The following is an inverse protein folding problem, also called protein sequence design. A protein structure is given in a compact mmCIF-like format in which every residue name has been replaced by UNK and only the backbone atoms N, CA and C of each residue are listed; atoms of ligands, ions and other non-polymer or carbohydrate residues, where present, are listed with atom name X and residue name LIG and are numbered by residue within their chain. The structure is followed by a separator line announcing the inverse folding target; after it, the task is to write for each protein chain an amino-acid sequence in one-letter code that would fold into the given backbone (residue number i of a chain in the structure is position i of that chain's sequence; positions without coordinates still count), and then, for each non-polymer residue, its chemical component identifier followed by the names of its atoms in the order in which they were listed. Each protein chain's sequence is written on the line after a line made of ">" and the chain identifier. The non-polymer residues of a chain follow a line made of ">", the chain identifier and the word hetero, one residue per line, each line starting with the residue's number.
data_IF_058475796613
#
_entry.id   IF_058475796613
#
_cell.length_a   1.000
_cell.length_b   1.000
_cell.length_c   1.000
_cell.angle_alpha   90.00
_cell.angle_beta   90.00
_cell.angle_gamma   90.00
#
_symmetry.space_group_name_H-M   'P 1'
#
loop_
_entity.id
_entity.type
_entity.pdbx_description
1 polymer ?
#
# COMPACT_ATOMS: atom_id res chain seq x y z
N UNK A 1 2.74 26.78 -15.82
CA UNK A 1 2.68 26.27 -14.58
C UNK A 1 3.46 24.77 -15.06
N UNK A 2 4.57 24.40 -14.78
CA UNK A 2 5.23 22.88 -15.40
C UNK A 2 4.23 21.76 -14.32
N UNK A 3 3.63 20.93 -15.12
CA UNK A 3 3.15 19.70 -14.47
C UNK A 3 4.51 19.08 -13.82
N UNK A 4 4.25 18.88 -13.02
CA UNK A 4 5.40 18.81 -11.99
C UNK A 4 5.16 17.14 -11.40
N UNK A 5 4.78 16.37 -12.31
CA UNK A 5 4.27 14.88 -12.57
C UNK A 5 5.62 14.21 -12.84
N UNK A 6 6.48 12.53 -12.32
CA UNK A 6 7.12 12.24 -12.09
C UNK A 6 7.09 11.31 -13.53
N UNK A 7 6.60 12.34 -14.58
CA UNK A 7 6.14 11.39 -15.82
C UNK A 7 6.77 9.78 -16.27
N UNK A 8 8.28 9.64 -16.24
CA UNK A 8 9.25 8.90 -16.33
C UNK A 8 8.69 7.48 -15.53
N UNK A 9 8.37 7.71 -13.87
CA UNK A 9 8.16 6.83 -12.86
C UNK A 9 6.33 6.18 -13.82
N UNK A 10 5.69 7.18 -13.89
CA UNK A 10 4.23 6.54 -14.24
C UNK A 10 4.17 5.59 -15.59
N UNK A 11 5.42 6.25 -16.73
CA UNK A 11 5.14 5.53 -17.66
C UNK A 11 5.54 4.17 -17.58
N UNK A 12 7.02 4.02 -16.77
CA UNK A 12 7.23 2.83 -16.05
C UNK A 12 6.36 2.27 -15.50
N UNK A 13 5.25 2.31 -15.08
CA UNK A 13 4.83 2.03 -13.68
C UNK A 13 3.07 1.39 -15.32
N UNK A 14 2.61 2.17 -15.75
CA UNK A 14 1.79 1.66 -16.55
C UNK A 14 2.26 0.49 -17.80
N UNK A 15 3.36 0.75 -18.22
CA UNK A 15 4.10 -0.24 -19.06
C UNK A 15 4.27 -1.95 -18.10
N UNK A 16 5.05 -1.87 -17.44
CA UNK A 16 4.80 -2.31 -16.32
C UNK A 16 3.30 -3.53 -16.01
N UNK A 17 2.36 -2.79 -15.37
CA UNK A 17 1.01 -2.58 -15.48
C UNK A 17 0.55 -3.69 -16.28
N UNK A 18 0.58 -3.19 -17.71
CA UNK A 18 0.06 -3.64 -18.78
C UNK A 18 0.29 -4.74 -19.20
N UNK A 19 1.50 -5.20 -19.20
CA UNK A 19 2.43 -6.60 -19.11
C UNK A 19 2.02 -7.68 -17.87
N UNK A 20 1.36 -6.89 -17.15
CA UNK A 20 0.65 -7.91 -16.04
C UNK A 20 -0.44 -8.40 -16.53
N UNK A 21 -1.42 -7.67 -17.55
CA UNK A 21 -2.86 -8.28 -17.93
C UNK A 21 -2.39 -9.10 -18.43
N UNK A 22 -1.51 -9.81 -18.84
CA UNK A 22 -1.50 -11.11 -19.68
C UNK A 22 -1.00 -12.19 -18.74
N UNK A 23 -0.81 -12.20 -17.42
CA UNK A 23 -0.71 -12.94 -16.19
C UNK A 23 -1.24 -14.17 -15.86
N UNK A 24 -2.70 -13.59 -16.12
CA UNK A 24 -4.27 -14.40 -15.70
C UNK A 24 -3.76 -16.02 -16.50
N UNK A 25 -3.74 -15.76 -17.84
CA UNK A 25 -3.80 -16.96 -18.66
C UNK A 25 -2.81 -17.67 -17.80
N UNK A 26 -1.96 -17.52 -17.29
CA UNK A 26 -1.19 -18.52 -16.35
C UNK A 26 -1.10 -19.12 -15.12
N UNK A 27 -2.01 -18.94 -14.94
CA UNK A 27 -3.30 -19.25 -13.28
C UNK A 27 -2.75 -18.25 -12.66
N UNK A 28 -2.29 -17.48 -11.90
CA UNK A 28 -2.37 -16.00 -11.14
C UNK A 28 -3.26 -15.30 -11.33
N UNK A 29 -4.01 -15.19 -10.16
CA UNK A 29 -5.00 -13.99 -10.53
C UNK A 29 -4.22 -13.17 -9.40
N UNK A 30 -4.06 -11.44 -9.78
CA UNK A 30 -3.22 -10.70 -9.05
C UNK A 30 -4.30 -9.42 -8.80
N UNK A 31 -3.98 -9.12 -8.06
CA UNK A 31 -5.10 -7.21 -8.27
C UNK A 31 -3.57 -6.11 -7.16
N UNK A 32 -3.36 -5.35 -7.96
CA UNK A 32 -2.16 -4.00 -7.62
C UNK A 32 -3.34 -3.43 -6.07
N UNK A 33 -2.17 -3.06 -5.27
CA UNK A 33 -2.78 -2.83 -4.03
C UNK A 33 -1.19 -1.74 -3.48
N UNK A 34 -1.27 -1.74 -1.99
CA UNK A 34 -0.45 -0.71 -1.36
C UNK A 34 -0.51 0.53 -1.98
N UNK A 35 0.73 1.36 -1.63
CA UNK A 35 0.63 2.93 -1.85
C UNK A 35 0.06 3.27 -3.16
N UNK A 36 0.84 2.42 -4.27
CA UNK A 36 0.66 3.00 -5.53
C UNK A 36 -0.63 2.94 -6.13
N UNK A 37 -1.87 1.64 -5.92
CA UNK A 37 -2.95 1.77 -5.65
C UNK A 37 -3.93 3.07 -5.08
N UNK A 38 -3.83 3.00 -4.16
CA UNK A 38 -4.43 3.97 -3.33
C UNK A 38 -3.86 5.80 -3.47
N UNK A 39 -2.72 6.17 -4.18
CA UNK A 39 -1.69 6.98 -4.58
C UNK A 39 -2.42 7.75 -5.78
N UNK A 40 -2.39 6.26 -6.91
CA UNK A 40 -2.80 6.63 -8.34
C UNK A 40 -4.29 6.74 -8.77
N UNK A 41 -5.07 5.65 -8.06
CA UNK A 41 -6.27 5.31 -8.68
C UNK A 41 -7.23 5.85 -8.00
N UNK A 42 -7.32 6.21 -6.12
CA UNK A 42 -8.29 7.24 -5.15
C UNK A 42 -7.93 8.47 -4.98
N UNK A 43 -6.54 8.28 -3.96
CA UNK A 43 -6.74 9.36 -3.29
C UNK A 43 -5.82 11.11 -4.15
N UNK A 44 -4.92 10.82 -4.61
CA UNK A 44 -3.85 11.34 -5.53
C UNK A 44 -2.65 12.36 -4.21
N UNK A 45 -2.61 11.94 -3.37
CA UNK A 45 -2.22 12.42 -1.98
C UNK A 45 -0.64 12.46 -2.51
N UNK A 46 0.40 11.81 -2.61
CA UNK A 46 1.68 11.56 -2.79
C UNK A 46 1.96 10.76 -3.83
N UNK A 47 3.21 10.64 -4.17
CA UNK A 47 3.97 9.91 -5.37
C UNK A 47 4.45 8.74 -4.38
N UNK A 48 3.91 7.64 -5.19
CA UNK A 48 4.30 6.34 -4.96
C UNK A 48 5.28 5.49 -5.93
N UNK A 49 6.08 4.99 -5.52
CA UNK A 49 7.19 4.15 -6.00
C UNK A 49 7.50 2.89 -6.75
N UNK A 50 6.65 2.09 -6.14
CA UNK A 50 6.75 0.54 -5.88
C UNK A 50 5.12 0.20 -6.38
N UNK A 51 5.67 -1.40 -6.60
CA UNK A 51 4.35 -2.01 -7.40
C UNK A 51 3.84 -3.37 -6.57
N UNK A 52 3.03 -2.76 -5.85
CA UNK A 52 2.79 -3.92 -4.86
C UNK A 52 1.49 -4.76 -5.77
N UNK A 53 1.94 -5.90 -6.00
CA UNK A 53 0.80 -7.15 -6.40
C UNK A 53 0.48 -8.00 -5.37
N UNK A 54 -0.89 -8.14 -4.98
CA UNK A 54 -1.54 -9.50 -4.21
C UNK A 54 -2.04 -10.42 -4.92
N UNK A 55 -1.79 -11.57 -4.98
CA UNK A 55 -1.66 -13.05 -5.55
C UNK A 55 -2.83 -13.53 -4.66
N UNK A 56 -4.19 -13.94 -5.55
CA UNK A 56 -5.08 -14.42 -5.03
C UNK A 56 -4.92 -15.96 -4.50
N UNK A 57 -4.88 -16.74 -2.93
CA UNK A 57 -4.38 -17.75 -2.53
C UNK A 57 -2.92 -17.81 -2.02
N UNK A 58 -2.88 -19.02 -1.88
CA UNK A 58 -1.09 -19.66 -2.02
C UNK A 58 -0.30 -19.61 -3.53
N UNK A 59 0.37 -18.76 -3.70
CA UNK A 59 0.96 -19.30 -4.90
C UNK A 59 2.71 -19.82 -4.28
N UNK A 60 3.12 -20.17 -5.53
CA UNK A 60 4.52 -20.72 -5.59
C UNK A 60 5.59 -19.42 -6.45
N UNK A 61 6.03 -18.80 -5.99
CA UNK A 61 6.91 -17.49 -5.91
C UNK A 61 8.11 -17.88 -7.22
N UNK A 62 8.99 -19.55 -7.33
CA UNK A 62 9.61 -19.81 -7.93
C UNK A 62 8.56 -20.02 -9.72
N UNK A 63 7.14 -20.52 -9.42
CA UNK A 63 6.76 -21.30 -10.37
C UNK A 63 6.11 -19.36 -11.29
N UNK A 64 5.75 -18.78 -10.24
CA UNK A 64 5.70 -16.87 -10.48
C UNK A 64 6.74 -16.24 -11.25
N UNK A 65 8.08 -16.59 -10.85
CA UNK A 65 9.48 -15.84 -11.47
C UNK A 65 9.31 -16.61 -13.43
N UNK A 66 8.95 -17.84 -12.94
CA UNK A 66 9.02 -18.70 -14.40
C UNK A 66 7.98 -17.82 -15.25
N UNK A 67 6.44 -17.79 -14.70
CA UNK A 67 5.36 -17.23 -15.67
C UNK A 67 6.02 -15.78 -16.00
N UNK A 68 6.51 -15.04 -14.93
CA UNK A 68 7.20 -13.34 -15.30
C UNK A 68 8.10 -13.38 -16.95
N UNK A 69 8.97 -14.63 -16.86
CA UNK A 69 9.85 -14.39 -17.88
C UNK A 69 10.23 -15.03 -19.21
N UNK A 70 8.61 -15.97 -19.08
CA UNK A 70 7.52 -15.97 -20.33
C UNK A 70 7.34 -14.92 -20.79
N UNK A 71 6.65 -14.18 -20.05
CA UNK A 71 5.81 -12.71 -20.74
C UNK A 71 7.21 -12.26 -20.93
N UNK A 72 7.97 -12.03 -20.69
CA UNK A 72 9.72 -11.25 -21.07
C UNK A 72 9.82 -10.37 -20.16
N UNK A 73 9.60 -10.53 -18.70
CA UNK A 73 9.80 -9.61 -18.04
C UNK A 73 10.84 -10.63 -16.73
N UNK A 74 11.82 -10.01 -16.96
CA UNK A 74 12.85 -9.68 -16.05
C UNK A 74 13.21 -9.13 -14.58
N UNK A 75 13.30 -9.79 -13.87
CA UNK A 75 13.12 -8.87 -12.34
C UNK A 75 15.10 -8.98 -11.98
N UNK A 76 15.62 -7.78 -11.39
CA UNK A 76 16.64 -8.20 -10.91
C UNK A 76 16.52 -8.02 -9.30
N UNK A 77 17.43 -8.78 -8.95
CA UNK A 77 17.70 -8.84 -6.76
C UNK A 77 16.30 -9.70 -6.49
N UNK A 78 15.95 -10.41 -7.03
CA UNK A 78 15.04 -11.77 -7.36
C UNK A 78 15.20 -11.64 -5.45
N UNK A 79 14.38 -11.94 -4.54
CA UNK A 79 13.94 -12.19 -3.56
C UNK A 79 13.20 -12.85 -2.94
N UNK A 80 13.01 -14.17 -2.56
CA UNK A 80 12.07 -15.50 -2.61
C UNK A 80 12.00 -15.53 -1.23
N UNK A 81 10.43 -15.68 -0.56
CA UNK A 81 10.25 -16.05 0.75
C UNK A 81 8.97 -17.14 0.80
N UNK A 82 8.91 -18.18 0.95
CA UNK A 82 7.94 -19.34 1.07
C UNK A 82 8.34 -20.45 1.87
N UNK A 83 7.41 -20.24 2.50
CA UNK A 83 7.05 -21.83 3.84
C UNK A 83 7.10 -21.33 4.74
N UNK A 84 6.23 -22.04 6.17
CA UNK A 84 6.90 -21.73 7.07
C UNK A 84 5.72 -20.85 8.03
N UNK A 85 6.01 -19.93 8.69
CA UNK A 85 5.02 -19.13 9.03
C UNK A 85 4.93 -17.67 8.65
N UNK A 86 5.61 -17.35 7.36
CA UNK A 86 5.81 -16.76 6.33
C UNK A 86 4.81 -16.62 5.08
N UNK A 87 4.23 -15.09 4.60
CA UNK A 87 3.30 -15.31 3.48
C UNK A 87 4.11 -15.12 2.50
N UNK A 88 3.94 -16.17 1.48
CA UNK A 88 4.73 -16.07 0.20
C UNK A 88 4.64 -15.53 -0.44
N UNK A 89 6.39 -14.62 -0.60
CA UNK A 89 6.18 -13.40 -1.82
C UNK A 89 7.43 -13.50 -2.42
N UNK A 90 7.28 -12.76 -3.60
CA UNK A 90 8.74 -12.27 -4.09
C UNK A 90 8.85 -11.13 -4.43
N UNK A 91 9.65 -10.56 -4.31
CA UNK A 91 10.09 -9.42 -4.29
C UNK A 91 11.54 -8.87 -5.43
N UNK A 92 11.30 -8.27 -6.45
CA UNK A 92 12.50 -7.55 -7.71
C UNK A 92 12.73 -6.25 -7.83
N UNK A 93 13.45 -6.07 -8.97
CA UNK A 93 13.70 -4.66 -9.67
C UNK A 93 13.03 -4.92 -10.92
N UNK A 94 12.43 -4.49 -11.94
CA UNK A 94 12.36 -4.16 -13.40
C UNK A 94 13.02 -3.07 -13.47
N UNK A 95 14.02 -3.60 -14.34
CA UNK A 95 14.46 -1.92 -14.87
C UNK A 95 13.85 -1.62 -16.65
N UNK A 96 13.35 -0.73 -16.45
CA UNK A 96 12.11 0.15 -17.27
C UNK A 96 13.15 1.74 -18.06
N UNK A 97 13.67 1.45 -19.28
CA UNK A 97 14.68 2.45 -19.41
C UNK A 97 15.32 3.07 -18.03
N UNK A 98 14.99 4.34 -17.79
CA UNK A 98 15.85 4.87 -16.60
C UNK A 98 15.67 4.49 -15.19
N UNK A 99 14.15 4.39 -15.40
CA UNK A 99 14.03 3.60 -14.15
C UNK A 99 13.88 2.44 -13.50
N UNK A 100 14.19 2.12 -12.73
CA UNK A 100 14.35 1.14 -11.10
C UNK A 100 12.98 0.70 -10.83
N UNK A 101 11.90 0.17 -11.46
CA UNK A 101 10.82 -0.24 -10.74
C UNK A 101 10.95 -1.02 -9.48
N UNK A 102 11.08 -1.08 -8.19
CA UNK A 102 10.33 -2.42 -7.34
C UNK A 102 9.09 -2.61 -7.39
N UNK A 103 9.06 -4.05 -7.57
CA UNK A 103 7.76 -4.86 -7.56
C UNK A 103 7.78 -6.17 -6.17
N UNK A 104 6.79 -6.04 -5.88
CA UNK A 104 6.40 -7.36 -4.56
C UNK A 104 4.99 -7.98 -5.09
N UNK A 105 5.39 -9.07 -5.28
CA UNK A 105 4.17 -9.94 -5.11
C UNK A 105 3.96 -10.45 -3.94
N UNK A 106 3.14 -10.76 -3.30
CA UNK A 106 2.39 -11.24 -2.03
C UNK A 106 0.66 -12.14 -1.95
N UNK A 107 1.22 -12.97 -0.99
CA UNK A 107 0.05 -13.69 -0.56
C UNK A 107 -0.88 -13.15 -0.04
N UNK A 108 -2.36 -13.21 -0.99
CA UNK A 108 -3.13 -12.38 -0.05
C UNK A 108 -3.83 -12.72 0.96
N UNK A 109 -3.37 -12.71 2.02
CA UNK A 109 -4.20 -13.51 3.51
C UNK A 109 -5.83 -12.64 3.64
N UNK A 110 -6.31 -11.00 2.73
CA UNK A 110 -7.44 -10.81 2.87
C UNK A 110 -8.21 -11.60 1.81
N UNK A 111 -7.83 -12.38 1.36
CA UNK A 111 -8.14 -12.30 -0.29
C UNK A 111 -9.79 -12.41 -0.19
N UNK A 112 -10.62 -11.67 -1.08
CA UNK A 112 -11.80 -12.04 -1.18
C UNK A 112 -13.05 -11.01 0.30
N UNK A 113 -12.38 -10.61 1.17
CA UNK A 113 -12.54 -9.59 2.23
C UNK A 113 -13.37 -8.43 2.18
N UNK A 114 -12.82 -7.85 0.49
CA UNK A 114 -13.38 -6.31 0.34
C UNK A 114 -13.45 -6.91 -0.98
N UNK A 115 -14.37 -5.75 -1.96
CA UNK A 115 -14.67 -5.91 -3.25
C UNK A 115 -13.17 -5.48 -4.40
N UNK A 116 -13.10 -5.94 -5.48
CA UNK A 116 -12.30 -5.72 -5.93
C UNK A 116 -13.11 -4.76 -7.32
N UNK A 117 -11.96 -4.02 -8.01
CA UNK A 117 -12.62 -3.06 -9.22
C UNK A 117 -11.36 -2.37 -9.90
N UNK A 118 -11.87 -2.48 -11.36
CA UNK A 118 -11.20 -2.40 -12.28
C UNK A 118 -10.83 -0.65 -12.48
N UNK A 119 -9.73 -0.20 -11.89
CA UNK A 119 -8.95 0.79 -11.97
C UNK A 119 -8.33 1.24 -13.42
N UNK A 120 -8.40 2.87 -13.85
CA UNK A 120 -7.53 3.36 -15.08
C UNK A 120 -5.84 3.37 -14.46
N UNK A 121 -5.06 2.92 -15.51
CA UNK A 121 -4.14 3.28 -15.29
C UNK A 121 -3.13 3.70 -16.73
N UNK A 122 -3.14 4.66 -16.88
CA UNK A 122 -2.81 4.98 -18.70
C UNK A 122 -3.61 4.56 -19.21
N UNK A 123 -3.07 3.81 -19.93
CA UNK A 123 -4.02 3.48 -21.14
C UNK A 123 -4.81 2.21 -21.01
N UNK A 124 -4.58 0.88 -20.18
CA UNK A 124 -4.79 0.12 -19.36
C UNK A 124 -5.74 -0.16 -18.41
N UNK A 125 -6.57 -0.85 -17.91
CA UNK A 125 -7.00 -0.92 -16.81
C UNK A 125 -6.61 -2.07 -16.11
N UNK A 126 -6.71 -2.30 -14.70
CA UNK A 126 -5.88 -2.94 -13.49
C UNK A 126 -6.68 -3.30 -12.45
N UNK A 127 -7.07 -4.20 -12.25
CA UNK A 127 -8.01 -4.85 -10.78
C UNK A 127 -7.33 -4.56 -9.69
N UNK A 128 -7.77 -3.85 -8.64
CA UNK A 128 -7.66 -2.98 -7.49
C UNK A 128 -8.12 -3.39 -6.40
N UNK A 129 -8.22 -3.91 -5.13
CA UNK A 129 -9.04 -3.53 -4.02
C UNK A 129 -9.84 -2.40 -3.99
N UNK A 130 -10.88 -2.16 -3.63
CA UNK A 130 -11.32 -0.93 -3.25
C UNK A 130 -11.09 -0.22 -2.37
N UNK A 131 -11.42 1.34 -2.48
CA UNK A 131 -10.76 1.98 -0.98
C UNK A 131 -10.82 1.82 0.03
N UNK A 132 -12.10 0.77 0.79
CA UNK A 132 -12.12 0.16 2.11
C UNK A 132 -11.13 -0.80 2.19
N UNK A 133 -10.95 -1.85 1.23
CA UNK A 133 -10.31 -2.78 1.16
C UNK A 133 -8.79 -2.12 1.74
N UNK A 134 -7.81 -1.29 0.74
CA UNK A 134 -6.73 -1.11 1.21
C UNK A 134 -6.75 0.36 2.38
N UNK A 135 -7.94 0.77 2.91
CA UNK A 135 -8.08 1.51 4.40
C UNK A 135 -8.00 0.41 5.44
N UNK A 136 -8.35 -0.73 4.93
CA UNK A 136 -7.97 -1.39 5.92
C UNK A 136 -6.49 -2.72 5.83
N UNK A 137 -6.27 -2.47 5.01
CA UNK A 137 -4.62 -2.92 4.95
C UNK A 137 -3.36 -1.69 5.36
N UNK A 138 -3.82 -0.62 4.98
CA UNK A 138 -3.00 0.59 5.70
C UNK A 138 -3.22 0.41 7.58
N UNK A 139 -4.37 0.18 7.76
CA UNK A 139 -4.58 0.03 9.53
C UNK A 139 -3.68 -1.17 9.84
N UNK A 140 -3.71 -2.07 8.94
CA UNK A 140 -3.32 -3.71 8.92
C UNK A 140 -1.52 -3.36 9.52
N UNK A 141 -0.85 -2.23 8.93
CA UNK A 141 0.47 -2.28 8.33
C UNK A 141 0.70 -1.47 9.93
N UNK A 142 0.04 -0.72 10.61
CA UNK A 142 0.13 -0.51 11.71
C UNK A 142 0.05 -1.02 13.04
N UNK A 143 -0.93 -1.60 12.89
CA UNK A 143 -1.36 -2.98 13.84
C UNK A 143 -0.52 -4.02 14.20
N UNK A 144 0.19 -4.45 12.48
CA UNK A 144 1.02 -5.74 12.76
C UNK A 144 -0.15 -6.99 12.58
N UNK A 145 0.25 -8.07 12.78
CA UNK A 145 -0.30 -9.14 12.79
C UNK A 145 -1.77 -9.44 13.62
N UNK A 146 -1.67 -8.31 14.63
CA UNK A 146 -2.75 -8.40 16.04
C UNK A 146 -2.15 -9.78 16.78
N UNK A 147 -1.03 -10.26 16.77
CA UNK A 147 -0.88 -11.58 17.42
C UNK A 147 -0.22 -10.62 19.08
N UNK A 148 -0.71 -11.16 20.27
CA UNK A 148 -0.94 -10.32 21.35
C UNK A 148 0.57 -10.44 21.94
N UNK A 149 1.56 -11.33 21.59
CA UNK A 149 2.61 -11.32 21.66
C UNK A 149 3.42 -10.75 21.35
N UNK A 150 3.26 -10.08 20.32
CA UNK A 150 3.87 -8.63 19.86
C UNK A 150 2.95 -7.67 18.82
N UNK A 151 2.77 -7.00 19.93
CA UNK A 151 1.78 -5.63 19.68
C UNK A 151 2.29 -4.77 18.41
N UNK A 152 3.55 -4.64 18.45
CA UNK A 152 3.96 -3.91 17.95
C UNK A 152 5.34 -4.39 16.52
N UNK A 153 4.70 -5.68 15.74
CA UNK A 153 5.23 -5.89 14.93
C UNK A 153 4.33 -5.18 13.25
N UNK A 154 3.70 -4.24 13.68
CA UNK A 154 3.57 -3.82 12.61
C UNK A 154 4.66 -2.46 11.92
N UNK A 155 4.53 -2.51 10.55
CA UNK A 155 5.52 -1.47 9.84
C UNK A 155 5.19 0.01 10.40
N UNK A 156 6.00 0.59 11.13
CA UNK A 156 5.86 1.71 11.57
C UNK A 156 6.65 3.07 10.16
N UNK A 157 6.27 3.32 9.39
CA UNK A 157 6.36 3.77 7.96
C UNK A 157 5.37 5.52 7.87
N UNK A 158 6.41 6.86 7.46
CA UNK A 158 5.65 7.89 7.72
C UNK A 158 4.54 7.67 6.15
N UNK A 159 5.15 7.04 5.51
CA UNK A 159 4.07 6.95 4.27
C UNK A 159 2.89 6.11 4.77
N UNK A 160 3.11 5.17 5.61
CA UNK A 160 1.61 4.76 5.97
C UNK A 160 0.61 5.34 6.93
N UNK A 161 1.28 6.35 7.94
CA UNK A 161 0.75 6.98 8.68
C UNK A 161 -0.03 8.19 7.80
N UNK A 162 0.66 8.96 7.02
CA UNK A 162 0.07 9.72 5.85
C UNK A 162 -0.80 9.36 4.83
N UNK A 163 -0.56 7.64 4.42
CA UNK A 163 -1.91 7.75 3.88
C UNK A 163 -3.12 7.38 4.60
N UNK A 164 -3.09 6.79 5.90
CA UNK A 164 -3.96 6.97 7.14
C UNK A 164 -4.57 7.96 7.46
N UNK A 165 -3.49 9.56 7.44
CA UNK A 165 -4.39 10.46 7.45
C UNK A 165 -5.48 11.20 6.30
N UNK A 166 -4.83 11.07 5.49
CA UNK A 166 -5.76 10.95 4.20
C UNK A 166 -6.93 10.37 3.71
N UNK A 167 -6.77 9.11 4.33
CA UNK A 167 -8.10 8.16 4.36
C UNK A 167 -8.54 8.55 5.49
N UNK A 168 -8.27 9.01 6.55
CA UNK A 168 -9.15 9.89 7.38
C UNK A 168 -10.12 10.94 7.68
N UNK A 169 -9.58 11.82 6.43
CA UNK A 169 -10.36 12.73 5.59
C UNK A 169 -10.85 13.02 4.64
N UNK A 170 -10.65 12.30 3.77
CA UNK A 170 -11.62 12.01 2.58
C UNK A 170 -12.29 10.49 2.25
N UNK A 171 -12.48 9.90 3.13
CA UNK A 171 -13.25 8.82 3.06
C UNK A 171 -14.09 8.75 4.41
N UNK A 172 -13.58 8.25 5.22
CA UNK A 172 -14.33 8.01 6.59
C UNK A 172 -13.25 7.83 7.78
N UNK A 173 -13.75 8.77 8.91
CA UNK A 173 -13.18 8.71 10.19
C UNK A 173 -12.41 7.17 10.27
N UNK A 174 -11.43 7.15 10.77
CA UNK A 174 -10.43 5.82 11.68
C UNK A 174 -11.48 5.56 12.75
N UNK A 175 -12.20 5.74 13.09
CA UNK A 175 -12.78 4.84 14.73
C UNK A 175 -13.72 4.54 14.15
N UNK A 176 -14.73 5.14 13.31
CA UNK A 176 -16.40 4.94 12.86
C UNK A 176 -15.73 3.59 11.93
N UNK A 177 -14.99 3.75 10.89
CA UNK A 177 -14.26 2.92 9.49
C UNK A 177 -13.91 1.44 10.41
N UNK A 178 -13.33 1.49 11.68
CA UNK A 178 -12.62 0.20 12.54
C UNK A 178 -14.22 -0.52 13.04
N UNK A 179 -15.29 0.78 13.61
CA UNK A 179 -16.80 0.08 14.32
C UNK A 179 -16.79 -0.97 13.18
N UNK A 180 -17.41 -0.08 11.75
CA UNK A 180 -18.25 -0.43 10.39
C UNK A 180 -17.48 -2.12 10.13
N UNK A 181 -16.16 -2.11 9.84
CA UNK A 181 -15.63 -3.08 8.95
C UNK A 181 -15.76 -4.51 10.36
N UNK A 182 -15.41 -4.08 11.66
CA UNK A 182 -15.69 -5.44 12.48
C UNK A 182 -17.26 -5.48 13.23
N UNK A 183 -17.97 -4.55 12.77
CA UNK A 183 -19.17 -4.87 12.65
C UNK A 183 -19.68 -6.21 11.07
N UNK A 184 -19.15 -5.48 10.03
CA UNK A 184 -19.15 -6.69 9.35
C UNK A 184 -18.29 -7.74 8.74
N UNK A 185 -17.09 -8.19 10.23
CA UNK A 185 -17.02 -9.25 10.40
C UNK A 185 -15.25 -9.51 10.01
N UNK A 186 -15.03 -7.92 9.37
CA UNK A 186 -13.41 -8.03 9.34
C UNK A 186 -12.63 -8.43 10.31
N UNK A 187 -12.76 -8.02 11.70
CA UNK A 187 -12.04 -8.66 12.38
C UNK A 187 -11.05 -8.08 13.19
N UNK A 188 -10.75 -7.12 12.60
CA UNK A 188 -9.54 -5.67 12.93
C UNK A 188 -9.10 -5.90 14.45
N UNK A 189 -8.09 -6.13 14.58
CA UNK A 189 -7.66 -6.00 16.34
C UNK A 189 -7.15 -4.33 16.34
N UNK A 190 -8.35 -3.89 16.96
CA UNK A 190 -8.35 -2.28 17.08
C UNK A 190 -7.83 -2.09 17.91
N UNK A 191 -7.28 -2.92 19.41
CA UNK A 191 -6.35 -3.00 20.44
C UNK A 191 -4.79 -2.82 19.83
N UNK A 192 -4.58 -3.74 19.16
CA UNK A 192 -2.83 -3.83 18.55
C UNK A 192 -2.77 -2.08 17.50
N UNK A 193 -3.46 -2.00 17.26
CA UNK A 193 -3.67 -0.83 16.46
C UNK A 193 -3.38 0.41 17.50
N UNK A 194 -4.13 0.41 18.49
CA UNK A 194 -4.29 1.24 19.28
C UNK A 194 -2.44 1.65 20.13
N UNK A 195 -2.18 0.08 20.52
CA UNK A 195 -0.74 -0.07 20.90
C UNK A 195 0.03 0.35 19.97
N UNK A 196 0.27 -0.02 18.58
CA UNK A 196 1.21 0.52 17.58
C UNK A 196 1.05 2.09 17.40
N UNK A 197 0.01 2.82 17.46
CA UNK A 197 0.36 3.80 17.74
C UNK A 197 1.01 4.45 18.98
N UNK A 198 0.90 3.71 20.19
CA UNK A 198 1.23 4.57 21.05
C UNK A 198 2.61 4.71 21.39
N UNK A 199 3.14 3.40 21.06
CA UNK A 199 4.91 2.62 20.14
C UNK A 199 5.12 3.74 19.29
N UNK A 200 4.70 4.45 18.47
CA UNK A 200 4.89 5.30 17.70
C UNK A 200 6.44 6.02 17.41
N UNK A 201 7.80 5.71 16.24
CA UNK A 201 8.71 6.35 16.69
C UNK A 201 9.28 7.64 16.12
N UNK A 202 8.31 8.65 16.51
CA UNK A 202 7.97 10.05 15.38
C UNK A 202 9.18 10.56 15.16
N UNK A 203 10.10 10.38 16.13
CA UNK A 203 11.59 11.31 15.98
C UNK A 203 12.26 10.61 14.59
N UNK A 204 12.32 9.27 14.97
CA UNK A 204 13.13 8.30 13.99
C UNK A 204 12.12 8.85 12.05
N UNK A 205 11.06 9.13 12.28
CA UNK A 205 10.38 9.56 11.11
C UNK A 205 10.02 10.77 10.56
N UNK A 206 11.24 11.46 11.05
CA UNK A 206 11.04 13.05 10.29
C UNK A 206 11.91 13.19 9.05
N UNK A 207 12.93 12.16 9.11
CA UNK A 207 13.58 12.20 7.74
C UNK A 207 12.79 11.26 6.69
N UNK A 208 11.91 10.40 7.04
CA UNK A 208 11.01 10.41 6.18
C UNK A 208 9.67 10.94 5.37
N UNK A 209 9.10 11.81 6.41
CA UNK A 209 8.25 12.69 6.25
C UNK A 209 9.14 14.19 6.08
N UNK A 210 10.15 14.14 5.44
CA UNK A 210 10.91 15.75 4.91
C UNK A 210 11.48 14.76 3.27
N UNK A 211 11.62 13.57 2.97
CA UNK A 211 11.37 13.31 1.42
C UNK A 211 10.10 12.90 0.89
N UNK A 212 9.02 12.96 1.27
CA UNK A 212 7.93 12.13 1.08
C UNK A 212 7.01 13.57 -0.03
N UNK A 213 7.23 13.24 -1.13
CA UNK A 213 6.84 13.64 -2.45
C UNK A 213 5.43 13.75 -2.47
N UNK A 214 4.88 14.80 -2.20
CA UNK A 214 3.04 14.68 -2.23
C UNK A 214 2.75 15.41 -3.31
N UNK A 215 1.34 15.10 -3.94
CA UNK A 215 0.87 15.54 -4.66
C UNK A 215 -0.12 17.17 -4.53
N UNK A 216 1.01 18.08 -4.67
CA UNK A 216 0.26 19.65 -4.52
C UNK A 216 -0.54 19.94 -5.48
N UNK A 217 -0.79 19.08 -6.37
CA UNK A 217 -2.35 19.99 -7.29
C UNK A 217 -3.30 19.42 -6.36
N UNK A 218 -3.44 18.23 -5.52
CA UNK A 218 -4.53 17.80 -4.89
C UNK A 218 -5.04 18.92 -3.88
N UNK A 219 -6.48 19.14 -4.06
CA UNK A 219 -7.23 20.48 -3.04
C UNK A 219 -6.78 20.32 -1.49
N UNK A 220 -7.12 18.87 -1.05
CA UNK A 220 -6.84 18.55 0.01
C UNK A 220 -5.44 19.20 0.35
N UNK A 221 -4.39 19.56 -0.15
CA UNK A 221 -3.23 19.16 0.28
C UNK A 221 -2.79 20.87 0.36
N UNK A 222 -3.41 21.60 0.25
CA UNK A 222 -3.16 22.88 0.11
C UNK A 222 -2.36 23.47 1.34
N UNK A 223 -2.51 22.92 2.50
CA UNK A 223 -1.74 23.58 3.60
C UNK A 223 -0.80 22.06 4.17
N UNK A 224 -0.36 21.53 3.44
CA UNK A 224 0.26 20.38 3.36
C UNK A 224 1.75 21.11 3.24
N UNK A 225 2.33 20.65 3.81
CA UNK A 225 3.96 20.59 3.29
C UNK A 225 5.11 19.87 4.21
N UNK A 226 6.26 19.23 3.73
CA UNK A 226 6.79 18.65 4.62
C UNK A 226 7.62 18.77 5.72
N UNK A 227 7.73 20.98 6.54
CA UNK A 227 7.66 21.15 7.27
C UNK A 227 6.32 20.85 8.35
N UNK A 228 5.58 20.84 8.11
CA UNK A 228 4.19 20.47 8.74
C UNK A 228 3.58 18.91 8.92
N UNK A 229 3.72 18.34 8.14
CA UNK A 229 3.15 17.58 7.83
C UNK A 229 3.00 16.14 8.70
N UNK A 230 3.88 16.30 9.32
CA UNK A 230 4.26 15.36 10.46
C UNK A 230 3.67 15.63 11.70
N UNK A 231 3.83 17.08 12.23
CA UNK A 231 2.60 17.62 12.93
C UNK A 231 1.27 17.22 13.06
N UNK A 232 1.07 17.32 11.51
CA UNK A 232 -0.57 16.92 11.37
C UNK A 232 -0.80 15.80 10.65
N UNK A 233 -0.13 15.03 10.89
CA UNK A 233 -0.06 13.37 11.03
C UNK A 233 -0.16 12.73 12.74
N UNK A 234 1.03 13.70 12.63
CA UNK A 234 0.93 12.87 14.68
C UNK A 234 0.24 13.68 15.47
N UNK A 235 -0.36 14.96 15.23
CA UNK A 235 -1.86 15.31 15.94
C UNK A 235 -3.02 14.62 15.64
N UNK A 236 -3.41 14.06 14.37
CA UNK A 236 -4.07 13.27 14.14
C UNK A 236 -4.29 11.84 14.68
N UNK A 237 -3.33 11.41 14.47
CA UNK A 237 -3.00 10.20 15.06
C UNK A 237 -3.07 9.77 16.66
N UNK A 238 -2.68 11.43 17.68
CA UNK A 238 -2.94 11.08 19.20
C UNK A 238 -4.58 11.40 19.46
N UNK A 239 -5.39 11.84 18.41
CA UNK A 239 -7.00 12.03 18.81
C UNK A 239 -7.05 11.00 18.80
N UNK A 240 -6.79 9.93 17.24
CA UNK A 240 -7.37 8.53 17.20
C UNK A 240 -6.90 7.73 18.47
N UNK A 241 -5.91 7.64 18.76
CA UNK A 241 -5.40 7.21 20.12
C UNK A 241 -6.39 7.60 21.02
N UNK A 242 -6.68 8.42 21.38
CA UNK A 242 -7.69 8.81 22.78
C UNK A 242 -9.41 8.40 22.20
N UNK A 243 -9.61 8.30 20.89
CA UNK A 243 -10.74 8.06 20.81
C UNK A 243 -11.08 6.61 20.60
N UNK A 244 -9.87 5.68 21.02
CA UNK A 244 -10.19 4.15 20.58
C UNK A 244 -9.91 3.54 21.54
N UNK A 245 -8.59 4.71 22.55
CA UNK A 245 -8.14 3.98 23.89
C UNK A 245 -9.00 3.74 24.83
#
# INVERSE_FOLDING_TARGET
>A
MKNNQPQPLYLAQEAFITSMCDIKPLGFDLMLCGGTALARAYLHHRISYDLDFFVDGQFDPDRLAVALGKLGINLDNVQIESGGRYVHQLVGFSPLGDVRLKVSFIEDSYAGMFPRMPMPFGQTSFMTESIEGLYHRKLRTVSGSGNSDKPTDGRQAARDLFDLLMLDRMVHKIPEFVQEINQNGANFPAKAFVAGLATMPWINMMDEFAQMEVDVTNPHLTNVNPHNMMAMVRARMQEVFKEMA
#
